data_IF_068372716484
#
_entry.id   IF_068372716484
#
_cell.length_a   1.000
_cell.length_b   1.000
_cell.length_c   1.000
_cell.angle_alpha   90.00
_cell.angle_beta   90.00
_cell.angle_gamma   90.00
#
_symmetry.space_group_name_H-M   'P 1'
#
loop_
_entity.id
_entity.type
_entity.pdbx_description
1 polymer ?
#
# COMPACT_ATOMS: atom_id res chain seq x y z
N UNK A 1 -49.97 -0.11 -24.82
CA UNK A 1 -48.18 0.57 -25.08
C UNK A 1 -48.28 2.00 -25.27
N UNK A 2 -48.86 3.08 -25.38
CA UNK A 2 -48.58 4.35 -25.98
C UNK A 2 -47.12 4.97 -25.76
N UNK A 3 -46.66 5.16 -27.03
CA UNK A 3 -45.55 5.62 -27.29
C UNK A 3 -45.55 7.12 -26.95
N UNK A 4 -44.93 7.60 -26.44
CA UNK A 4 -44.85 9.11 -26.48
C UNK A 4 -43.55 9.59 -26.70
N UNK A 5 -43.61 10.22 -28.04
CA UNK A 5 -43.38 10.75 -29.02
C UNK A 5 -42.41 11.94 -28.46
N UNK A 6 -41.13 12.17 -28.49
CA UNK A 6 -40.33 13.50 -28.32
C UNK A 6 -39.92 13.76 -29.94
N UNK A 7 -39.70 15.13 -29.96
CA UNK A 7 -39.36 16.20 -30.68
C UNK A 7 -38.17 16.61 -30.46
N UNK A 8 -36.84 16.26 -30.77
CA UNK A 8 -35.99 17.15 -30.84
C UNK A 8 -35.69 17.73 -31.82
N UNK A 9 -35.06 19.03 -31.55
CA UNK A 9 -35.34 19.96 -33.14
C UNK A 9 -34.66 19.90 -34.12
N UNK A 10 -35.45 20.06 -35.23
CA UNK A 10 -34.87 20.55 -36.93
C UNK A 10 -34.80 19.72 -37.31
N UNK A 11 -35.16 18.54 -37.45
CA UNK A 11 -34.64 16.97 -38.12
C UNK A 11 -35.44 16.28 -38.34
N UNK A 12 -36.64 16.24 -37.39
CA UNK A 12 -37.72 15.46 -38.18
C UNK A 12 -37.86 13.79 -37.69
N UNK A 13 -36.33 13.47 -36.81
CA UNK A 13 -36.35 12.57 -36.28
C UNK A 13 -37.03 11.83 -34.68
N UNK A 14 -37.74 10.55 -35.27
CA UNK A 14 -38.30 10.17 -33.94
C UNK A 14 -37.81 9.07 -33.05
N UNK A 15 -37.14 9.45 -31.81
CA UNK A 15 -36.71 8.77 -30.63
C UNK A 15 -38.02 8.56 -29.89
N UNK A 16 -37.01 6.89 -29.60
CA UNK A 16 -38.38 6.05 -28.58
C UNK A 16 -37.53 6.44 -27.32
N UNK A 17 -38.41 6.48 -26.10
CA UNK A 17 -37.95 6.32 -24.71
C UNK A 17 -37.03 5.14 -24.39
N UNK A 18 -37.43 4.42 -24.47
CA UNK A 18 -36.11 3.21 -25.01
C UNK A 18 -35.22 2.94 -25.29
N UNK A 19 -35.28 4.08 -26.72
CA UNK A 19 -34.02 4.21 -27.19
C UNK A 19 -32.89 5.21 -26.22
N UNK A 20 -33.29 6.27 -25.60
CA UNK A 20 -32.47 7.27 -24.54
C UNK A 20 -32.12 6.28 -23.48
N UNK A 21 -32.78 5.50 -23.21
CA UNK A 21 -32.55 4.74 -21.58
C UNK A 21 -31.62 3.80 -22.22
N UNK A 22 -31.18 3.39 -22.75
CA UNK A 22 -30.44 2.49 -23.78
C UNK A 22 -29.29 3.41 -24.10
N UNK A 23 -28.58 4.34 -24.51
CA UNK A 23 -28.14 5.19 -24.74
C UNK A 23 -27.05 5.65 -23.48
N UNK A 24 -28.39 5.74 -22.36
CA UNK A 24 -27.63 6.42 -21.30
C UNK A 24 -26.84 5.13 -20.42
N UNK A 25 -27.33 4.03 -20.51
CA UNK A 25 -26.68 3.04 -19.84
C UNK A 25 -25.42 2.67 -20.46
N UNK A 26 -25.47 2.88 -21.95
CA UNK A 26 -24.35 2.39 -22.45
C UNK A 26 -22.82 3.48 -21.86
N UNK A 27 -23.91 5.25 -22.12
CA UNK A 27 -22.84 5.73 -21.31
C UNK A 27 -21.73 5.64 -20.12
N UNK A 28 -22.88 5.14 -19.14
CA UNK A 28 -22.91 5.46 -17.84
C UNK A 28 -21.71 3.71 -17.72
N UNK A 29 -21.71 2.70 -18.45
CA UNK A 29 -20.99 1.56 -18.09
C UNK A 29 -19.69 1.99 -18.85
N UNK A 30 -19.11 2.90 -19.67
CA UNK A 30 -18.40 3.39 -20.70
C UNK A 30 -17.49 4.10 -19.57
N UNK A 31 -18.20 5.31 -18.88
CA UNK A 31 -17.47 6.12 -17.64
C UNK A 31 -17.16 4.94 -16.59
N UNK A 32 -17.90 4.13 -16.00
CA UNK A 32 -17.49 2.96 -14.92
C UNK A 32 -16.29 2.73 -14.97
N UNK A 33 -16.02 2.21 -16.79
CA UNK A 33 -14.54 1.42 -17.29
C UNK A 33 -13.80 2.07 -17.65
N UNK A 34 -13.49 3.39 -18.04
CA UNK A 34 -12.64 4.50 -17.74
C UNK A 34 -12.36 4.90 -16.12
N UNK A 35 -13.16 4.92 -15.55
CA UNK A 35 -12.93 5.22 -14.11
C UNK A 35 -12.22 4.45 -13.35
N UNK A 36 -12.65 2.91 -13.56
CA UNK A 36 -12.02 1.85 -13.12
C UNK A 36 -10.53 1.31 -13.68
N UNK A 37 -9.96 1.62 -14.80
CA UNK A 37 -9.17 1.39 -15.44
C UNK A 37 -8.15 2.72 -15.46
N UNK A 38 -8.52 3.90 -15.00
CA UNK A 38 -7.69 5.09 -14.25
C UNK A 38 -7.23 4.59 -13.05
N UNK A 39 -8.33 3.92 -11.80
CA UNK A 39 -7.50 3.65 -10.45
C UNK A 39 -6.54 2.97 -10.83
N UNK A 40 -7.16 1.50 -11.50
CA UNK A 40 -6.04 1.04 -11.43
C UNK A 40 -4.71 1.02 -12.20
N UNK A 41 -4.76 2.37 -12.96
CA UNK A 41 -3.14 2.72 -13.61
C UNK A 41 -2.85 3.49 -12.18
N UNK A 42 -3.22 4.31 -11.57
CA UNK A 42 -2.58 5.08 -10.55
C UNK A 42 -2.36 4.34 -9.46
N UNK A 43 -2.60 3.05 -9.23
CA UNK A 43 -2.47 2.46 -7.76
C UNK A 43 -0.65 1.59 -8.82
N UNK A 44 -0.47 0.96 -9.76
CA UNK A 44 0.12 0.36 -10.32
C UNK A 44 0.71 -0.03 -11.35
N UNK A 45 0.00 1.20 -12.40
CA UNK A 45 0.15 1.49 -13.88
C UNK A 45 2.14 1.78 -13.91
N UNK A 46 2.24 1.92 -14.77
CA UNK A 46 3.47 2.10 -15.50
C UNK A 46 3.11 3.76 -16.32
N UNK A 47 4.43 4.90 -16.36
CA UNK A 47 4.26 6.33 -16.84
C UNK A 47 3.41 5.57 -18.35
N UNK A 48 3.90 4.79 -19.30
CA UNK A 48 3.86 4.86 -20.84
C UNK A 48 2.10 4.04 -20.34
N UNK A 49 1.83 3.18 -19.72
CA UNK A 49 0.65 2.89 -19.57
C UNK A 49 -0.55 3.82 -19.37
N UNK A 50 0.18 4.58 -18.34
CA UNK A 50 -0.72 6.17 -18.36
C UNK A 50 -0.76 6.90 -19.42
N UNK A 51 0.10 7.14 -19.71
CA UNK A 51 0.43 8.14 -21.33
C UNK A 51 -0.64 7.51 -22.38
N UNK A 52 -0.34 6.34 -22.54
CA UNK A 52 -1.16 5.72 -24.07
C UNK A 52 -2.76 5.51 -23.37
N UNK A 53 -2.95 5.70 -22.34
CA UNK A 53 -4.51 5.72 -21.35
C UNK A 53 -5.14 7.11 -21.76
N UNK A 54 -4.38 8.24 -21.31
CA UNK A 54 -5.20 9.20 -21.65
C UNK A 54 -4.86 9.61 -23.12
N UNK A 55 -3.90 9.42 -23.71
CA UNK A 55 -4.06 9.20 -25.61
C UNK A 55 -4.91 8.63 -25.99
N UNK A 56 -5.45 7.68 -25.71
CA UNK A 56 -7.16 7.05 -25.80
C UNK A 56 -7.87 7.77 -25.88
N UNK A 57 -8.02 7.57 -24.33
CA UNK A 57 -9.12 8.87 -24.28
C UNK A 57 -9.53 9.70 -24.82
N UNK A 58 -8.94 10.60 -25.94
CA UNK A 58 -8.61 12.38 -26.27
C UNK A 58 -8.98 11.43 -27.59
N UNK A 59 -8.50 10.58 -28.30
CA UNK A 59 -8.53 9.85 -29.66
C UNK A 59 -10.10 9.40 -29.89
N UNK A 60 -10.67 9.05 -28.78
CA UNK A 60 -12.12 8.63 -28.64
C UNK A 60 -13.16 9.59 -28.60
N UNK A 61 -12.79 10.72 -27.76
CA UNK A 61 -13.45 11.49 -27.61
C UNK A 61 -13.99 12.68 -28.49
N UNK A 62 -15.32 13.06 -28.65
CA UNK A 62 -15.06 14.44 -29.07
C UNK A 62 -14.21 15.36 -28.71
N UNK A 63 -13.89 16.73 -29.18
CA UNK A 63 -13.56 18.13 -28.68
C UNK A 63 -14.68 18.48 -27.17
N UNK A 64 -15.70 18.58 -27.86
CA UNK A 64 -16.69 19.00 -26.93
C UNK A 64 -16.97 18.05 -25.36
N UNK A 65 -16.75 16.83 -25.77
CA UNK A 65 -16.49 15.89 -24.31
C UNK A 65 -15.18 16.23 -23.27
N UNK A 66 -14.18 16.58 -24.38
CA UNK A 66 -12.91 16.84 -23.45
C UNK A 66 -13.16 17.56 -22.19
N UNK A 67 -13.61 18.81 -22.28
CA UNK A 67 -13.93 19.64 -21.07
C UNK A 67 -14.71 18.53 -19.58
N UNK A 68 -15.38 17.17 -20.48
CA UNK A 68 -16.30 16.59 -19.38
C UNK A 68 -15.31 15.32 -18.64
N UNK A 69 -14.31 14.94 -19.93
CA UNK A 69 -13.06 14.08 -19.22
C UNK A 69 -12.32 14.58 -18.13
N UNK A 70 -11.76 15.69 -18.72
CA UNK A 70 -10.77 16.00 -17.53
C UNK A 70 -11.24 16.29 -15.75
N UNK A 71 -12.35 16.52 -16.05
CA UNK A 71 -12.94 16.45 -14.73
C UNK A 71 -13.26 15.25 -14.42
N UNK A 72 -13.95 14.22 -14.89
CA UNK A 72 -14.44 13.05 -14.73
C UNK A 72 -12.22 12.25 -14.00
N UNK A 73 -11.33 12.60 -14.85
CA UNK A 73 -9.85 12.07 -14.40
C UNK A 73 -9.79 12.98 -13.15
N UNK A 74 -9.67 14.11 -12.87
CA UNK A 74 -9.84 14.64 -11.67
C UNK A 74 -10.59 14.15 -10.84
N UNK A 75 -11.76 13.89 -10.54
CA UNK A 75 -12.12 13.06 -9.86
C UNK A 75 -12.11 12.26 -9.01
N UNK A 76 -11.57 11.86 -10.34
CA UNK A 76 -11.17 9.77 -10.02
C UNK A 76 -9.48 10.04 -9.15
N UNK A 77 -8.82 11.00 -9.51
CA UNK A 77 -7.61 11.02 -9.16
C UNK A 77 -8.02 11.90 -7.76
N UNK A 78 -9.09 12.57 -7.08
CA UNK A 78 -9.11 13.29 -5.94
C UNK A 78 -9.72 12.10 -5.32
N UNK A 79 -10.53 11.31 -5.42
CA UNK A 79 -11.08 10.45 -4.76
C UNK A 79 -10.21 8.67 -4.45
N UNK A 80 -9.32 8.69 -4.61
CA UNK A 80 -8.26 7.73 -5.38
C UNK A 80 -7.18 8.25 -3.94
N UNK A 81 -6.65 9.34 -4.24
CA UNK A 81 -5.82 10.07 -3.10
C UNK A 81 -6.33 10.36 -1.71
N UNK A 82 -7.30 10.50 -1.72
CA UNK A 82 -8.03 11.45 -0.46
C UNK A 82 -8.08 9.99 0.37
N UNK A 83 -8.38 9.10 -0.26
CA UNK A 83 -8.50 7.64 0.35
C UNK A 83 -7.25 6.52 0.87
N UNK A 84 -6.06 7.29 0.48
CA UNK A 84 -5.01 6.90 0.82
C UNK A 84 -3.66 7.59 1.88
N UNK A 85 -3.91 9.58 1.09
CA UNK A 85 -2.94 10.50 1.42
C UNK A 85 -4.01 11.47 2.60
N UNK A 86 -2.81 12.16 3.80
CA UNK A 86 -3.37 13.65 4.05
C UNK A 86 -3.91 14.52 3.22
N UNK A 87 -4.81 15.12 3.84
CA UNK A 87 -5.34 16.51 3.43
C UNK A 87 -4.55 17.56 3.06
N UNK A 88 -3.32 17.57 3.82
CA UNK A 88 -2.01 18.43 2.69
C UNK A 88 -1.52 18.27 1.85
N UNK A 89 -1.57 16.93 1.81
CA UNK A 89 -0.56 16.06 0.49
C UNK A 89 -1.56 16.64 -0.76
N UNK A 90 -2.68 16.24 -0.33
CA UNK A 90 -3.88 16.55 -1.54
C UNK A 90 -4.20 17.98 -1.57
N UNK A 91 -4.07 19.15 -1.05
CA UNK A 91 -4.50 20.42 -1.12
C UNK A 91 -2.82 20.57 -1.78
N UNK A 92 -2.00 20.39 -1.77
CA UNK A 92 -0.44 20.93 -2.44
C UNK A 92 -0.39 19.57 -4.12
N UNK A 93 -1.12 18.79 -4.04
CA UNK A 93 -1.24 18.49 -5.24
C UNK A 93 -2.37 19.20 -6.21
N UNK A 94 -3.35 19.87 -5.66
CA UNK A 94 -4.56 20.37 -6.29
C UNK A 94 -4.40 22.12 -6.28
N UNK A 95 -3.20 22.61 -5.39
CA UNK A 95 -2.82 24.20 -5.60
C UNK A 95 -2.13 24.17 -6.41
N UNK A 96 -1.08 22.95 -6.35
CA UNK A 96 0.17 23.13 -7.28
C UNK A 96 0.20 22.89 -8.90
N UNK A 97 -0.99 22.19 -9.62
CA UNK A 97 -1.62 21.93 -10.65
C UNK A 97 -2.62 23.35 -11.24
N UNK A 98 -2.73 23.84 -12.05
CA UNK A 98 -3.73 24.83 -13.08
C UNK A 98 -4.43 24.43 -13.57
N UNK A 99 -4.25 23.26 -13.81
CA UNK A 99 -5.93 22.33 -14.36
C UNK A 99 -7.02 23.12 -13.68
N UNK A 100 -7.69 23.48 -12.75
CA UNK A 100 -9.00 23.81 -12.66
C UNK A 100 -8.82 25.37 -13.39
N UNK A 101 -8.10 25.90 -13.03
CA UNK A 101 -8.29 27.72 -13.35
C UNK A 101 -7.92 27.53 -14.78
N UNK A 102 -7.76 26.60 -15.82
CA UNK A 102 -7.29 26.88 -17.46
C UNK A 102 -7.71 25.81 -18.73
N UNK A 103 -8.91 24.95 -17.60
CA UNK A 103 -9.42 24.06 -18.51
C UNK A 103 -10.37 24.67 -19.42
N UNK A 104 -10.89 26.17 -18.89
CA UNK A 104 -11.58 26.86 -19.43
C UNK A 104 -10.55 27.90 -21.06
N UNK A 105 -9.29 27.72 -20.86
CA UNK A 105 -8.14 28.69 -21.58
C UNK A 105 -7.34 28.39 -22.29
N UNK A 106 -7.17 26.86 -22.30
CA UNK A 106 -6.87 25.71 -23.26
C UNK A 106 -6.87 25.65 -24.65
N UNK A 107 -6.19 26.75 -25.39
CA UNK A 107 -6.16 26.50 -26.90
C UNK A 107 -5.63 25.43 -27.44
N UNK A 108 -4.67 24.74 -27.46
CA UNK A 108 -4.07 22.95 -27.90
C UNK A 108 -4.18 22.44 -26.79
N UNK A 109 -4.90 20.73 -27.66
CA UNK A 109 -5.14 19.82 -26.95
C UNK A 109 -3.81 18.86 -26.41
N UNK A 110 -2.96 19.17 -26.92
CA UNK A 110 -1.90 18.32 -26.33
C UNK A 110 -0.98 19.49 -25.45
N UNK A 111 -1.35 21.01 -25.08
CA UNK A 111 -1.19 21.10 -24.01
C UNK A 111 -1.80 20.36 -22.92
N UNK A 112 -3.25 20.34 -22.90
CA UNK A 112 -4.20 19.51 -22.14
C UNK A 112 -3.46 17.70 -21.26
N UNK A 113 -3.52 17.23 -22.68
CA UNK A 113 -2.75 16.22 -22.18
C UNK A 113 -2.18 16.02 -21.65
N UNK A 114 -0.83 16.73 -21.62
CA UNK A 114 0.25 16.76 -20.97
C UNK A 114 0.14 16.95 -19.66
N UNK A 115 -0.39 18.27 -19.12
CA UNK A 115 -0.82 18.48 -18.15
C UNK A 115 -1.60 17.75 -17.21
N UNK A 116 -2.73 17.10 -17.92
CA UNK A 116 -3.28 15.92 -17.31
C UNK A 116 -2.43 15.05 -16.75
N UNK A 117 -1.46 14.46 -17.80
CA UNK A 117 -0.56 12.90 -17.68
C UNK A 117 0.80 13.54 -16.23
N UNK A 118 0.79 14.94 -16.48
CA UNK A 118 1.86 15.20 -15.36
C UNK A 118 1.41 15.10 -13.65
N UNK A 119 -0.46 15.54 -13.69
CA UNK A 119 -1.54 15.66 -12.55
C UNK A 119 -1.25 14.16 -12.07
N UNK A 120 -1.57 13.39 -12.98
CA UNK A 120 -2.08 12.02 -12.74
C UNK A 120 -0.67 11.31 -12.24
N UNK A 121 0.75 11.88 -12.23
CA UNK A 121 1.95 11.06 -12.11
C UNK A 121 2.06 11.44 -10.76
N UNK A 122 2.05 12.95 -10.41
CA UNK A 122 2.12 13.85 -8.83
C UNK A 122 0.87 13.02 -7.90
N UNK A 123 -0.22 12.78 -8.65
CA UNK A 123 -1.22 11.94 -7.92
C UNK A 123 -0.58 10.31 -7.70
N UNK A 124 -0.29 9.67 -8.35
CA UNK A 124 0.59 8.19 -8.44
C UNK A 124 1.80 8.26 -7.33
N UNK A 125 2.97 9.51 -7.70
CA UNK A 125 3.73 9.42 -6.77
C UNK A 125 3.17 9.57 -5.07
N UNK A 126 2.54 10.20 -4.82
CA UNK A 126 1.66 10.49 -3.37
C UNK A 126 0.98 9.18 -2.98
N UNK A 127 0.55 8.29 -3.85
CA UNK A 127 -0.11 7.08 -3.48
C UNK A 127 1.16 6.14 -3.20
N UNK A 128 2.17 5.58 -3.96
CA UNK A 128 3.15 4.96 -3.72
C UNK A 128 3.64 5.78 -2.43
N UNK A 129 3.85 6.70 -2.10
CA UNK A 129 4.45 7.09 -0.55
C UNK A 129 4.13 7.29 -0.07
N UNK A 130 2.34 7.39 0.56
CA UNK A 130 1.46 6.67 1.27
C UNK A 130 1.89 5.15 1.59
N UNK A 131 1.89 4.88 0.76
CA UNK A 131 1.97 2.97 0.28
C UNK A 131 2.90 2.53 1.45
N UNK A 132 4.38 3.25 1.00
CA UNK A 132 5.44 2.78 1.56
C UNK A 132 5.17 3.27 2.39
N UNK A 133 4.90 4.39 3.04
CA UNK A 133 5.25 4.80 4.48
C UNK A 133 3.99 3.88 5.88
N UNK A 134 2.74 3.40 5.26
CA UNK A 134 1.97 2.46 6.00
C UNK A 134 2.67 1.42 5.94
N UNK A 135 3.49 0.62 4.97
CA UNK A 135 4.13 -0.55 5.22
C UNK A 135 5.27 -0.59 5.92
N UNK A 136 5.92 0.60 6.00
CA UNK A 136 6.70 0.97 6.85
C UNK A 136 6.03 0.74 8.73
N UNK A 137 5.40 1.58 8.47
CA UNK A 137 4.68 1.93 9.85
C UNK A 137 4.24 0.35 10.83
N UNK A 138 3.67 -0.34 9.42
CA UNK A 138 3.10 -1.83 9.70
C UNK A 138 4.85 -3.02 10.41
N UNK A 139 5.35 -2.69 9.42
CA UNK A 139 6.88 -3.13 9.90
C UNK A 139 7.22 -2.75 10.63
N UNK A 140 7.41 -1.34 11.66
CA UNK A 140 7.76 -1.06 13.14
C UNK A 140 7.29 -1.69 14.01
N UNK A 141 5.33 -1.80 13.70
CA UNK A 141 4.61 -1.85 14.69
C UNK A 141 5.23 -3.78 15.01
N UNK A 142 5.62 -4.61 14.00
CA UNK A 142 5.84 -5.87 14.18
C UNK A 142 6.70 -5.98 15.23
N UNK A 143 8.00 -5.45 14.19
CA UNK A 143 9.13 -5.27 15.49
C UNK A 143 8.80 -5.09 16.88
N UNK A 144 8.27 -4.01 17.01
CA UNK A 144 7.64 -3.38 18.56
C UNK A 144 6.79 -4.57 19.19
N UNK A 145 6.12 -5.29 18.95
CA UNK A 145 5.66 -6.57 19.01
C UNK A 145 6.26 -7.47 19.62
N UNK A 146 7.00 -7.84 18.21
CA UNK A 146 8.72 -8.49 19.00
C UNK A 146 9.03 -8.35 20.37
N UNK A 147 9.45 -6.79 20.52
CA UNK A 147 10.17 -6.48 21.19
C UNK A 147 9.69 -6.69 22.55
N UNK A 148 8.48 -6.24 22.97
CA UNK A 148 7.59 -6.44 24.04
C UNK A 148 7.09 -7.51 24.72
N UNK A 149 6.84 -8.87 22.93
CA UNK A 149 6.63 -9.87 23.60
C UNK A 149 7.43 -11.26 23.10
N UNK A 150 8.42 -10.72 22.70
CA UNK A 150 9.86 -12.34 22.74
C UNK A 150 9.44 -13.29 23.52
N UNK A 151 9.06 -13.34 24.65
CA UNK A 151 9.48 -14.48 25.59
C UNK A 151 8.03 -15.18 25.70
N UNK A 152 6.70 -14.76 25.57
CA UNK A 152 5.47 -15.34 24.79
C UNK A 152 6.19 -16.63 23.76
N UNK A 153 5.79 -17.56 24.42
CA UNK A 153 6.47 -18.79 23.78
C UNK A 153 5.39 -19.32 22.53
N UNK A 154 4.48 -19.11 22.05
CA UNK A 154 2.86 -18.87 21.24
C UNK A 154 3.20 -17.44 20.47
N UNK A 155 4.14 -16.51 20.36
CA UNK A 155 4.21 -15.31 19.71
C UNK A 155 4.57 -16.03 18.06
N UNK A 156 3.35 -15.77 17.53
CA UNK A 156 3.12 -16.73 16.18
C UNK A 156 2.78 -15.24 15.16
N UNK A 157 3.34 -15.33 13.30
CA UNK A 157 2.83 -14.34 12.68
C UNK A 157 1.46 -14.66 12.31
N UNK A 158 0.85 -15.63 12.69
CA UNK A 158 -0.51 -15.37 12.49
C UNK A 158 -1.17 -14.68 13.79
N UNK A 159 -1.13 -15.09 14.85
CA UNK A 159 -1.52 -14.02 15.87
C UNK A 159 -1.12 -12.80 15.66
N UNK A 160 0.29 -12.29 15.44
CA UNK A 160 0.49 -10.94 15.45
C UNK A 160 -0.49 -10.14 13.95
N UNK A 161 -0.64 -10.87 13.04
CA UNK A 161 -1.27 -10.70 11.58
C UNK A 161 -2.86 -10.43 12.23
N UNK A 162 -3.25 -11.38 13.40
CA UNK A 162 -4.76 -10.90 13.27
C UNK A 162 -5.05 -9.51 14.01
N UNK A 163 -4.03 -9.50 15.24
CA UNK A 163 -3.98 -8.11 15.70
C UNK A 163 -4.22 -7.15 15.64
N UNK A 164 -3.05 -7.21 13.84
CA UNK A 164 -2.85 -5.97 13.12
C UNK A 164 -4.18 -5.97 12.34
N UNK A 165 -4.86 -6.87 11.84
CA UNK A 165 -6.27 -6.87 11.15
C UNK A 165 -5.34 -6.79 9.73
N UNK A 166 -4.66 -7.72 9.44
CA UNK A 166 -4.02 -7.83 8.33
C UNK A 166 -3.64 -9.70 7.74
N UNK A 167 -4.14 -10.28 6.50
CA UNK A 167 -3.68 -10.95 6.62
C UNK A 167 -2.32 -11.82 6.73
N UNK A 168 -1.86 -13.12 7.18
CA UNK A 168 -0.25 -13.81 6.98
C UNK A 168 0.05 -13.54 6.32
N UNK A 169 -0.31 -14.12 4.80
CA UNK A 169 0.38 -14.09 3.57
C UNK A 169 0.80 -12.03 3.43
N UNK A 170 0.30 -11.29 3.36
CA UNK A 170 0.66 -9.88 3.21
C UNK A 170 1.15 -9.41 4.12
N UNK A 171 1.45 -10.11 5.54
CA UNK A 171 2.53 -9.52 6.48
C UNK A 171 3.66 -10.55 6.61
N UNK A 172 3.60 -11.66 5.63
CA UNK A 172 4.86 -12.14 5.58
C UNK A 172 5.53 -11.39 4.50
N UNK A 173 4.84 -11.17 3.48
CA UNK A 173 5.75 -10.54 2.53
C UNK A 173 6.11 -8.72 2.50
N UNK A 174 5.59 -8.17 3.37
CA UNK A 174 5.60 -7.23 3.80
C UNK A 174 6.83 -6.86 5.00
N UNK A 175 6.88 -7.95 5.83
CA UNK A 175 8.46 -8.13 6.76
C UNK A 175 9.74 -8.36 5.62
N UNK A 176 9.50 -9.42 4.80
CA UNK A 176 10.38 -9.48 3.93
C UNK A 176 11.22 -8.78 3.16
N UNK A 177 10.32 -7.71 2.36
CA UNK A 177 10.46 -6.81 1.73
C UNK A 177 11.12 -5.51 2.76
N UNK A 178 10.65 -5.34 3.60
CA UNK A 178 10.95 -4.09 4.39
C UNK A 178 12.22 -4.48 5.08
N UNK A 179 12.22 -5.69 5.87
CA UNK A 179 13.42 -6.08 7.06
C UNK A 179 14.23 -6.71 6.23
N UNK A 180 14.13 -7.65 4.65
CA UNK A 180 15.06 -8.58 4.19
C UNK A 180 14.93 -10.00 4.93
N UNK A 181 14.11 -10.14 5.93
CA UNK A 181 14.45 -11.40 6.86
C UNK A 181 12.38 -11.71 7.12
N UNK A 182 12.37 -12.89 7.56
CA UNK A 182 10.94 -13.53 7.62
C UNK A 182 11.01 -13.36 8.95
N UNK A 183 9.38 -13.57 9.60
CA UNK A 183 9.25 -13.25 10.94
C UNK A 183 9.81 -14.09 12.09
N UNK A 184 10.01 -15.30 11.46
CA UNK A 184 10.72 -16.04 12.85
C UNK A 184 11.99 -15.78 13.09
N UNK A 185 12.71 -15.73 11.87
CA UNK A 185 14.02 -14.83 12.05
C UNK A 185 14.14 -13.73 12.87
N UNK A 186 13.24 -12.55 12.77
CA UNK A 186 13.33 -11.58 13.48
C UNK A 186 12.91 -11.77 15.09
N UNK A 187 11.97 -12.89 15.24
CA UNK A 187 11.94 -13.11 16.85
C UNK A 187 13.08 -14.06 17.07
N UNK A 188 13.46 -14.59 16.38
CA UNK A 188 14.72 -15.50 17.54
C UNK A 188 16.08 -14.64 17.39
N UNK A 189 16.09 -13.71 16.59
CA UNK A 189 17.10 -12.92 17.09
C UNK A 189 17.19 -12.09 17.96
N UNK A 190 16.00 -11.96 18.37
CA UNK A 190 15.38 -10.69 19.44
C UNK A 190 16.00 -11.44 20.84
N UNK A 191 15.36 -12.64 20.86
CA UNK A 191 15.49 -14.13 21.79
C UNK A 191 16.82 -14.22 22.05
N UNK A 192 17.58 -14.92 20.88
CA UNK A 192 19.30 -14.98 21.17
C UNK A 192 19.94 -13.42 21.41
N UNK A 193 19.68 -12.39 21.50
CA UNK A 193 19.86 -11.40 22.04
C UNK A 193 19.43 -11.19 23.75
N UNK A 194 18.78 -10.97 23.72
CA UNK A 194 18.28 -11.13 24.93
C UNK A 194 18.81 -12.18 26.04
N UNK A 195 18.69 -13.85 25.35
CA UNK A 195 19.44 -14.71 26.53
C UNK A 195 21.03 -14.45 26.61
N UNK A 196 21.52 -13.78 25.76
CA UNK A 196 22.89 -13.41 25.44
C UNK A 196 23.00 -12.43 26.64
N UNK A 197 22.25 -11.05 26.87
CA UNK A 197 22.29 -9.90 27.98
C UNK A 197 22.32 -10.75 29.17
N UNK A 198 21.00 -11.61 29.47
CA UNK A 198 20.94 -12.52 30.36
C UNK A 198 22.35 -13.39 30.99
N UNK A 199 22.79 -13.79 30.14
CA UNK A 199 23.78 -15.05 29.94
C UNK A 199 25.27 -13.95 30.91
N UNK A 200 25.35 -12.90 30.35
CA UNK A 200 26.39 -11.96 30.52
C UNK A 200 26.29 -11.36 32.14
N UNK A 201 25.17 -10.87 32.20
CA UNK A 201 24.64 -9.94 32.86
C UNK A 201 23.60 -10.41 34.48
N UNK A 202 23.72 -11.77 34.20
CA UNK A 202 22.80 -12.46 35.88
C UNK A 202 23.60 -13.99 35.89
N UNK A 203 23.01 -14.27 37.12
CA UNK A 203 23.17 -15.70 37.41
C UNK A 203 22.49 -16.72 37.55
N UNK A 204 21.37 -16.29 36.61
CA UNK A 204 20.30 -17.06 36.18
C UNK A 204 20.84 -18.28 35.17
N UNK A 205 20.05 -19.17 35.72
CA UNK A 205 20.58 -20.85 35.30
C UNK A 205 19.95 -21.04 33.25
N UNK A 206 20.82 -21.63 32.85
CA UNK A 206 20.66 -22.33 31.37
C UNK A 206 18.83 -22.49 30.93
N UNK A 207 18.32 -23.22 31.78
CA UNK A 207 16.82 -23.09 31.74
C UNK A 207 16.05 -21.97 32.07
N UNK A 208 16.47 -21.70 33.18
CA UNK A 208 15.51 -19.84 33.45
C UNK A 208 15.80 -18.84 32.16
N UNK A 209 16.69 -19.18 31.91
CA UNK A 209 17.21 -18.33 30.54
C UNK A 209 16.29 -18.95 29.82
N UNK A 210 16.10 -19.58 29.23
CA UNK A 210 15.51 -20.20 28.11
C UNK A 210 13.97 -20.11 28.39
N UNK A 211 13.13 -20.31 29.25
CA UNK A 211 12.36 -19.79 29.76
C UNK A 211 11.82 -18.36 29.57
N UNK A 212 12.80 -18.00 30.14
CA UNK A 212 12.32 -16.33 30.12
C UNK A 212 12.35 -15.60 28.29
N UNK A 213 13.12 -16.38 27.43
CA UNK A 213 12.79 -16.17 26.10
C UNK A 213 12.42 -16.53 25.14
N UNK A 214 10.87 -17.57 25.90
CA UNK A 214 10.52 -17.75 25.10
C UNK A 214 10.03 -19.35 24.77
N UNK A 215 11.69 -20.49 25.34
CA UNK A 215 11.88 -21.39 24.71
C UNK A 215 11.06 -22.57 26.27
N UNK A 216 10.56 -23.59 25.98
CA UNK A 216 9.87 -24.45 26.88
C UNK A 216 11.12 -25.44 27.24
N UNK A 217 11.75 -25.93 25.85
CA UNK A 217 12.85 -27.25 26.04
C UNK A 217 14.04 -26.23 25.81
N UNK A 218 14.94 -26.53 27.20
CA UNK A 218 16.42 -26.35 27.34
C UNK A 218 17.41 -26.41 26.16
N UNK A 219 17.20 -27.76 25.62
CA UNK A 219 18.01 -28.28 24.85
C UNK A 219 18.13 -27.94 23.09
N UNK A 220 16.78 -27.77 22.94
CA UNK A 220 16.43 -26.66 21.99
C UNK A 220 16.76 -25.13 21.97
N UNK A 221 16.80 -24.61 23.09
CA UNK A 221 17.50 -23.42 23.19
C UNK A 221 19.06 -23.70 22.88
N UNK A 222 19.56 -24.26 23.74
CA UNK A 222 21.12 -24.76 23.65
C UNK A 222 21.46 -24.48 21.79
N UNK A 223 20.85 -25.45 21.23
CA UNK A 223 21.04 -25.67 20.17
C UNK A 223 20.88 -24.73 19.53
N UNK A 224 19.35 -23.76 19.48
CA UNK A 224 19.53 -22.41 18.72
C UNK A 224 20.14 -21.55 19.37
N UNK A 225 20.71 -20.98 20.25
CA UNK A 225 21.59 -20.33 20.53
C UNK A 225 23.11 -20.92 19.79
N UNK A 226 23.65 -22.12 20.02
CA UNK A 226 25.04 -22.33 19.43
C UNK A 226 25.13 -22.01 17.69
N UNK A 227 23.56 -22.46 17.67
CA UNK A 227 23.89 -21.92 15.92
C UNK A 227 24.00 -20.55 15.77
N UNK A 228 23.46 -19.79 16.29
CA UNK A 228 22.74 -18.49 16.47
C UNK A 228 24.65 -17.77 16.49
N UNK A 229 25.61 -18.12 17.60
CA UNK A 229 26.27 -17.21 18.37
C UNK A 229 27.60 -18.32 18.00
N UNK A 230 27.70 -19.63 17.31
CA UNK A 230 28.85 -20.54 17.27
C UNK A 230 29.23 -21.36 18.81
N UNK A 231 28.69 -20.71 19.49
CA UNK A 231 29.35 -21.03 21.07
C UNK A 231 27.88 -21.35 21.78
N UNK A 232 27.99 -22.88 22.60
CA UNK A 232 27.19 -23.03 23.67
C UNK A 232 26.83 -21.84 25.00
N UNK A 233 25.71 -21.33 25.48
CA UNK A 233 25.33 -20.76 26.22
C UNK A 233 26.67 -20.70 27.63
N UNK A 234 26.68 -21.94 27.72
CA UNK A 234 27.52 -22.14 29.04
C UNK A 234 29.22 -21.82 28.52
N UNK A 235 29.41 -21.80 27.47
CA UNK A 235 30.81 -21.86 27.19
C UNK A 235 30.70 -20.10 26.77
N UNK A 236 30.13 -19.46 26.36
CA UNK A 236 29.52 -17.56 26.44
C UNK A 236 29.57 -17.02 28.27
N UNK A 237 29.12 -18.00 28.72
CA UNK A 237 28.84 -17.35 30.35
C UNK A 237 30.52 -17.58 31.18
N UNK A 238 31.27 -19.05 30.66
CA UNK A 238 32.31 -19.01 31.30
C UNK A 238 33.44 -18.31 30.95
N UNK A 239 33.61 -17.82 29.34
CA UNK A 239 34.48 -16.92 28.98
C UNK A 239 34.47 -15.15 29.68
N UNK A 240 33.03 -14.99 29.49
CA UNK A 240 32.99 -13.42 30.45
C UNK A 240 33.31 -13.40 31.83
N UNK A 241 33.51 -14.19 32.68
CA UNK A 241 33.97 -14.75 34.16
C UNK A 241 35.48 -14.88 34.05
N UNK A 242 35.72 -14.96 33.27
CA UNK A 242 37.68 -15.34 32.80
C UNK A 242 38.11 -13.45 32.35
N UNK A 243 37.14 -12.58 32.13
CA UNK A 243 37.37 -11.49 31.57
C UNK A 243 37.77 -10.36 32.79
N UNK A 244 36.83 -10.53 33.92
CA UNK A 244 36.86 -10.04 35.25
C UNK A 244 37.42 -10.33 36.28
N UNK A 245 38.38 -10.79 36.18
CA UNK A 245 40.04 -11.45 37.26
C UNK A 245 40.86 -10.79 36.34
#
# INVERSE_FOLDING_TARGET
MTARRYTSDGAGEVRFINDQEHDEQIELEHVEKTVGKLEQLLKVGSHDSLETFINELYETNTPENANLLVVQIMATVYRVVSAVSDKTALMQLLSSNALFSRITSYNSENVMKNELITFCESAKSLITHSQKRDSELLCDRVVQIIDERYADEGLSLTGVSNELAVSPNYLSTLIKKNKKKNFVTLLTERRMQAAYDMLVCSSLRVLEIAEKCGYSDQHYFSYCFKKFYGESPNKVRAGNRSEEV
#
